data_IF_966370186216
#
_entry.id   IF_966370186216
#
_cell.length_a   1.000
_cell.length_b   1.000
_cell.length_c   1.000
_cell.angle_alpha   90.00
_cell.angle_beta   90.00
_cell.angle_gamma   90.00
#
_symmetry.space_group_name_H-M   'P 1'
#
loop_
_entity.id
_entity.type
_entity.pdbx_description
1 polymer ?
#
# COMPACT_ATOMS: atom_id res chain seq x y z
N UNK A 1 -14.36 0.62 19.48
CA UNK A 1 -14.46 -0.39 17.91
C UNK A 1 -13.50 1.05 17.16
N UNK A 2 -12.36 0.46 16.23
CA UNK A 2 -11.93 1.81 15.65
C UNK A 2 -12.84 2.13 14.25
N UNK A 3 -12.89 3.42 14.10
CA UNK A 3 -13.92 3.52 13.31
C UNK A 3 -13.41 4.54 11.91
N UNK A 4 -11.63 4.93 12.41
CA UNK A 4 -11.23 6.14 11.65
C UNK A 4 -10.97 5.50 10.53
N UNK A 5 -10.22 6.19 9.11
CA UNK A 5 -9.55 5.36 8.29
C UNK A 5 -8.43 5.45 8.01
N UNK A 6 -7.24 4.56 8.44
CA UNK A 6 -6.15 4.77 8.37
C UNK A 6 -5.46 5.75 7.58
N UNK A 7 -4.60 6.51 8.08
CA UNK A 7 -3.90 7.67 7.33
C UNK A 7 -2.93 7.40 8.09
N UNK A 8 -1.54 7.54 7.35
CA UNK A 8 -0.31 7.49 7.76
C UNK A 8 0.72 8.71 7.09
N UNK A 9 1.18 9.35 7.47
CA UNK A 9 1.97 10.51 6.98
C UNK A 9 3.61 9.98 7.35
N UNK A 10 4.66 10.28 6.02
CA UNK A 10 5.80 9.66 6.44
C UNK A 10 7.05 11.21 6.49
N UNK A 11 7.32 11.19 7.54
CA UNK A 11 8.05 13.03 7.93
C UNK A 11 9.05 12.49 7.92
N UNK A 12 10.28 13.33 6.69
CA UNK A 12 11.44 12.81 6.87
C UNK A 12 12.26 13.97 8.35
N UNK A 13 13.57 14.26 7.89
CA UNK A 13 14.06 14.83 8.56
C UNK A 13 14.31 16.28 8.74
N UNK A 14 14.30 16.88 9.60
CA UNK A 14 14.00 18.26 9.50
C UNK A 14 12.46 19.05 9.35
N UNK A 15 11.49 17.57 9.31
CA UNK A 15 10.22 17.65 9.44
C UNK A 15 9.30 18.05 8.07
N UNK A 16 9.51 17.68 6.83
CA UNK A 16 8.87 18.01 6.18
C UNK A 16 8.23 16.87 5.81
N UNK A 17 7.18 17.08 5.03
CA UNK A 17 6.21 15.66 4.90
C UNK A 17 6.86 15.12 3.42
N UNK A 18 7.11 13.30 3.70
CA UNK A 18 7.65 12.97 2.75
C UNK A 18 6.86 12.09 2.00
N UNK A 19 5.71 11.40 2.41
CA UNK A 19 4.71 11.11 1.85
C UNK A 19 3.70 10.69 2.57
N UNK A 20 2.65 10.01 2.18
CA UNK A 20 1.21 9.47 2.89
C UNK A 20 0.57 8.26 2.29
N UNK A 21 0.00 7.72 2.86
CA UNK A 21 -0.60 6.28 2.56
C UNK A 21 -2.02 6.52 3.24
N UNK A 22 -3.16 6.04 2.25
CA UNK A 22 -4.50 5.83 3.38
C UNK A 22 -5.22 4.64 2.70
N UNK A 23 -5.40 4.08 3.44
CA UNK A 23 -6.47 2.92 3.73
C UNK A 23 -7.53 3.17 3.38
N UNK A 24 -8.33 1.36 3.79
CA UNK A 24 -9.65 1.13 4.10
C UNK A 24 -9.76 -0.16 4.61
N UNK A 25 -10.06 -0.25 5.46
CA UNK A 25 -10.57 -1.58 6.19
C UNK A 25 -12.17 -2.81 6.21
N UNK A 26 -12.36 -3.65 6.01
CA UNK A 26 -13.78 -3.90 6.11
C UNK A 26 -13.79 -5.47 6.59
N UNK A 27 -14.40 -5.65 7.45
CA UNK A 27 -14.33 -7.06 8.55
C UNK A 27 -12.43 -7.69 8.25
N UNK A 28 -11.91 -8.77 7.44
CA UNK A 28 -10.72 -8.68 7.83
C UNK A 28 -9.70 -8.65 6.30
N UNK A 29 -10.65 -7.91 5.54
CA UNK A 29 -9.48 -7.07 4.48
C UNK A 29 -9.25 -5.51 4.88
N UNK A 30 -7.89 -5.07 3.84
CA UNK A 30 -8.11 -4.11 3.37
C UNK A 30 -7.31 -3.55 2.28
N UNK A 31 -7.54 -2.05 1.73
CA UNK A 31 -7.56 -1.73 0.66
C UNK A 31 -6.57 -0.52 0.87
N UNK A 32 -5.01 -0.55 0.31
CA UNK A 32 -4.56 0.58 0.14
C UNK A 32 -4.98 1.27 -1.23
N UNK A 33 -5.69 2.32 -0.83
CA UNK A 33 -6.51 3.54 -1.86
C UNK A 33 -5.53 4.30 -2.18
N UNK A 34 -4.45 4.85 -1.57
CA UNK A 34 -3.72 5.71 -2.17
C UNK A 34 -2.17 6.02 -1.16
N UNK A 35 -1.10 5.97 -2.18
CA UNK A 35 -0.02 5.86 -1.37
C UNK A 35 0.97 7.41 -2.45
N UNK A 36 1.23 8.05 -1.72
CA UNK A 36 2.29 8.82 -2.45
C UNK A 36 3.77 9.12 -1.97
N UNK A 37 4.64 9.36 -2.17
CA UNK A 37 5.89 9.97 -1.94
C UNK A 37 6.31 11.00 -2.58
N UNK A 38 6.98 12.26 -2.33
CA UNK A 38 7.10 13.19 -2.80
C UNK A 38 8.57 13.26 -3.61
N UNK A 39 8.64 14.34 -4.83
CA UNK A 39 9.66 13.78 -5.51
C UNK A 39 11.19 13.58 -5.36
N UNK A 40 11.00 14.62 -3.85
CA UNK A 40 12.41 15.10 -3.21
C UNK A 40 12.97 13.73 -2.34
N UNK A 41 12.09 12.78 -2.02
CA UNK A 41 11.89 11.89 -1.67
C UNK A 41 11.76 10.56 -1.47
N UNK A 42 11.96 10.32 -3.10
CA UNK A 42 11.70 9.05 -3.90
C UNK A 42 12.74 8.56 -3.76
N UNK A 43 12.89 6.74 -3.73
CA UNK A 43 13.98 6.20 -3.52
C UNK A 43 15.13 6.08 -2.46
N UNK A 44 14.12 6.58 -1.33
CA UNK A 44 14.82 6.61 0.03
C UNK A 44 14.40 5.78 1.31
N UNK A 45 13.57 4.75 0.57
CA UNK A 45 12.67 3.67 1.25
C UNK A 45 11.40 4.90 1.87
N UNK A 46 10.84 6.20 1.34
CA UNK A 46 9.53 6.48 2.33
C UNK A 46 8.43 5.38 1.96
N UNK A 47 8.44 5.13 0.32
CA UNK A 47 7.15 4.22 0.46
C UNK A 47 7.26 3.22 0.80
N UNK A 48 8.14 1.98 1.33
CA UNK A 48 8.85 1.05 1.79
C UNK A 48 7.84 0.86 3.14
N UNK A 49 8.70 2.08 3.90
CA UNK A 49 7.92 2.34 5.05
C UNK A 49 6.77 2.37 5.66
N UNK A 50 6.12 3.35 4.18
CA UNK A 50 4.73 3.83 4.62
C UNK A 50 3.72 2.56 4.50
N UNK A 51 4.25 1.50 3.28
CA UNK A 51 3.52 0.45 3.17
C UNK A 51 3.58 -0.59 4.54
N UNK A 52 4.71 -0.77 4.59
CA UNK A 52 5.06 -1.76 6.26
C UNK A 52 4.42 -0.77 7.25
N UNK A 53 3.97 0.34 7.31
CA UNK A 53 3.30 0.43 8.42
C UNK A 53 2.20 0.54 8.70
N UNK A 54 1.76 0.65 7.14
CA UNK A 54 0.07 0.85 7.00
C UNK A 54 -0.37 -0.88 7.19
N UNK A 55 0.44 -2.02 6.70
CA UNK A 55 0.29 -2.74 6.93
C UNK A 55 -0.17 -3.52 8.68
N UNK A 56 1.03 -3.03 9.28
CA UNK A 56 1.17 -3.32 10.54
C UNK A 56 -0.33 -2.83 11.52
N UNK A 57 -0.56 -1.19 10.92
CA UNK A 57 -1.77 -0.40 10.93
C UNK A 57 -3.12 -1.45 11.30
N UNK A 58 -3.29 -2.15 9.79
CA UNK A 58 -4.26 -2.94 9.64
C UNK A 58 -4.32 -4.16 10.12
N UNK A 59 -3.16 -4.87 10.61
CA UNK A 59 -3.23 -5.89 11.05
C UNK A 59 -3.15 -5.99 12.31
N UNK A 60 -3.21 -4.52 13.35
CA UNK A 60 -3.90 -4.64 14.68
C UNK A 60 -5.09 -4.39 14.49
N UNK A 61 -5.89 -3.88 13.41
CA UNK A 61 -7.64 -3.76 13.40
C UNK A 61 -7.92 -5.37 12.68
N UNK A 62 -7.06 -6.41 12.91
CA UNK A 62 -7.53 -7.42 12.13
C UNK A 62 -7.53 -8.16 10.46
N UNK A 63 -6.91 -7.34 10.30
CA UNK A 63 -6.87 -7.64 8.59
C UNK A 63 -5.97 -8.41 8.12
N UNK A 64 -6.42 -9.36 7.59
CA UNK A 64 -5.85 -10.48 7.18
C UNK A 64 -5.41 -10.35 5.80
N UNK A 65 -5.59 -9.86 4.78
CA UNK A 65 -5.05 -9.42 3.63
C UNK A 65 -5.28 -8.07 2.85
N UNK A 66 -4.84 -7.90 2.39
CA UNK A 66 -4.10 -6.11 2.20
C UNK A 66 -4.19 -6.22 0.37
N UNK A 67 -4.95 -5.57 -0.37
CA UNK A 67 -5.39 -5.26 -1.76
C UNK A 67 -5.10 -3.96 -2.39
N UNK A 68 -4.35 -3.88 -3.28
CA UNK A 68 -4.59 -2.31 -4.01
C UNK A 68 -4.70 -2.67 -5.26
N UNK A 69 -4.41 -1.56 -6.23
CA UNK A 69 -4.44 -1.48 -7.51
C UNK A 69 -3.43 -1.10 -7.92
N UNK A 70 -2.70 -0.90 -9.22
CA UNK A 70 -0.96 -0.35 -10.00
C UNK A 70 -1.43 -0.08 -10.84
N UNK A 71 -0.88 0.63 -11.64
CA UNK A 71 -1.09 1.28 -13.30
C UNK A 71 0.11 0.04 -13.83
N UNK A 72 -0.03 -0.61 -14.66
CA UNK A 72 0.69 -1.43 -15.28
C UNK A 72 2.15 -1.53 -15.18
N UNK A 73 1.92 0.31 -15.91
CA UNK A 73 3.34 1.03 -16.23
C UNK A 73 4.19 1.25 -15.31
N UNK A 74 3.45 1.44 -14.09
CA UNK A 74 4.41 1.95 -12.80
C UNK A 74 4.99 0.78 -12.27
N UNK A 75 6.33 0.48 -12.84
CA UNK A 75 7.28 -0.37 -12.91
C UNK A 75 7.74 -0.30 -11.52
N UNK A 76 8.30 0.99 -10.62
CA UNK A 76 8.85 1.00 -9.68
C UNK A 76 7.98 0.72 -8.20
N UNK A 77 6.52 1.05 -8.47
CA UNK A 77 5.73 0.44 -7.55
C UNK A 77 5.41 -1.02 -7.64
N UNK A 78 5.20 -1.64 -8.68
CA UNK A 78 5.48 -3.03 -9.01
C UNK A 78 5.98 -3.54 -8.46
N UNK A 79 7.41 -3.51 -8.58
CA UNK A 79 8.53 -3.98 -7.55
C UNK A 79 8.70 -3.78 -6.28
N UNK A 80 8.25 -2.24 -5.66
CA UNK A 80 8.46 -2.50 -4.32
C UNK A 80 6.78 -3.25 -3.83
N UNK A 81 6.20 -3.18 -4.51
CA UNK A 81 4.65 -4.02 -4.18
C UNK A 81 5.44 -5.82 -3.58
N UNK A 82 6.23 -6.09 -4.76
CA UNK A 82 6.60 -7.47 -4.94
C UNK A 82 7.71 -7.44 -4.09
N UNK A 83 8.36 -7.04 -3.66
CA UNK A 83 9.22 -7.29 -2.61
C UNK A 83 8.58 -7.31 -0.99
N UNK A 84 7.17 -6.45 -0.93
CA UNK A 84 6.54 -6.86 0.18
C UNK A 84 5.54 -7.72 0.22
N UNK A 85 6.00 -8.73 -0.61
CA UNK A 85 5.00 -9.57 -0.78
C UNK A 85 4.01 -9.71 -1.28
N UNK A 86 3.52 -8.66 -1.92
CA UNK A 86 2.02 -8.69 -3.10
C UNK A 86 2.51 -9.51 -4.07
N UNK A 87 1.33 -10.81 -4.61
CA UNK A 87 1.19 -10.75 -5.24
C UNK A 87 -0.06 -10.55 -6.31
N UNK A 88 0.30 -11.12 -7.62
CA UNK A 88 -0.75 -10.36 -8.76
C UNK A 88 -1.83 -11.84 -8.66
N UNK A 89 -3.16 -10.82 -8.04
CA UNK A 89 -4.32 -11.87 -8.50
C UNK A 89 -5.00 -11.82 -9.75
N UNK A 90 -5.09 -10.15 -10.56
CA UNK A 90 -5.99 -10.02 -11.51
C UNK A 90 -5.39 -8.86 -12.30
N UNK A 91 -6.33 -8.27 -13.37
CA UNK A 91 -6.66 -7.15 -13.62
C UNK A 91 -7.57 -6.91 -14.16
N UNK A 92 -7.49 -5.64 -14.00
CA UNK A 92 -9.03 -4.57 -14.98
C UNK A 92 -8.52 -4.17 -16.29
N UNK A 93 -9.05 -4.53 -17.54
CA UNK A 93 -8.86 -3.91 -18.49
C UNK A 93 -8.77 -2.88 -18.40
N UNK A 94 -7.98 -2.23 -19.29
CA UNK A 94 -8.71 -0.84 -19.77
C UNK A 94 -8.80 0.36 -18.44
N UNK A 95 -8.79 0.43 -17.68
CA UNK A 95 -9.21 0.96 -16.47
C UNK A 95 -8.98 2.66 -15.87
N UNK A 96 -7.38 2.44 -16.21
CA UNK A 96 -6.99 3.82 -16.15
C UNK A 96 -7.36 5.06 -17.32
N UNK A 97 -7.61 6.03 -17.95
CA UNK A 97 -8.10 6.53 -18.89
C UNK A 97 -6.63 7.27 -19.58
N UNK A 98 -6.20 8.01 -18.58
CA UNK A 98 -4.97 8.87 -19.42
C UNK A 98 -3.46 8.79 -19.20
N UNK A 99 -2.78 7.55 -19.62
CA UNK A 99 -3.18 7.04 -20.84
C UNK A 99 -4.44 5.55 -20.69
N UNK A 100 -4.76 5.36 -21.48
CA UNK A 100 -5.66 3.95 -21.51
C UNK A 100 -4.46 3.09 -20.82
N UNK A 101 -4.69 2.42 -19.55
CA UNK A 101 -3.95 0.91 -19.19
C UNK A 101 -4.61 0.27 -18.03
N UNK A 102 -4.01 -1.12 -17.78
CA UNK A 102 -4.57 -2.12 -17.32
C UNK A 102 -4.40 -1.87 -15.79
N UNK A 103 -5.15 -1.73 -14.71
CA UNK A 103 -4.90 -2.05 -13.63
C UNK A 103 -4.17 -3.43 -13.16
N UNK A 104 -3.28 -3.61 -12.55
CA UNK A 104 -3.03 -4.93 -12.12
C UNK A 104 -3.25 -4.83 -10.46
N UNK A 105 -3.89 -5.86 -10.28
CA UNK A 105 -5.14 -5.81 -9.11
C UNK A 105 -3.69 -6.97 -7.91
N UNK A 106 -3.18 -6.32 -6.84
CA UNK A 106 -2.14 -7.22 -6.31
C UNK A 106 -2.79 -7.76 -4.56
N UNK A 107 -2.04 -8.25 -4.19
CA UNK A 107 -3.03 -9.36 -2.42
C UNK A 107 -1.61 -9.30 -2.08
N UNK A 108 -1.58 -8.60 -0.58
CA UNK A 108 -0.71 -9.50 0.34
C UNK A 108 -1.17 -10.43 1.46
N UNK A 109 -1.30 -11.14 1.68
CA UNK A 109 -1.62 -11.96 3.08
C UNK A 109 -0.88 -11.44 4.26
N UNK A 110 -1.32 -10.80 4.96
CA UNK A 110 -0.93 -10.68 6.63
C UNK A 110 -1.20 -11.71 7.41
N UNK A 111 0.29 -12.62 7.84
CA UNK A 111 0.36 -13.97 8.79
C UNK A 111 0.24 -13.23 9.53
N UNK A 112 -0.76 -14.17 10.67
CA UNK A 112 -1.22 -13.76 12.10
C UNK A 112 0.30 -14.59 13.13
N UNK A 113 0.92 -15.55 12.38
CA UNK A 113 2.05 -16.08 13.20
C UNK A 113 3.24 -15.01 13.15
N UNK A 114 3.10 -14.20 12.42
CA UNK A 114 4.33 -12.58 12.37
C UNK A 114 4.06 -12.43 13.59
N UNK A 115 2.94 -12.08 14.15
CA UNK A 115 3.20 -11.57 16.02
C UNK A 115 3.08 -12.20 16.96
N UNK A 116 3.12 -13.97 16.46
CA UNK A 116 3.47 -14.60 17.31
C UNK A 116 4.31 -15.25 18.15
N UNK A 117 5.23 -15.47 16.64
CA UNK A 117 6.75 -15.95 16.76
C UNK A 117 7.63 -15.24 18.04
#
# INVERSE_FOLDING_TARGET
>A
MATGVPFLVAVADGGDIAGYAIAHAAADEGEILNLGVGPAHRRRGAGRELVRAMMETLATRGVRAVYLEVRESNVAARELYDRLGFREMGRRSRYYRRPVEDAILLRAAISAETGDA
#
